data_IF_786191929906
#
_entry.id   IF_786191929906
#
_cell.length_a   1.000
_cell.length_b   1.000
_cell.length_c   1.000
_cell.angle_alpha   90.00
_cell.angle_beta   90.00
_cell.angle_gamma   90.00
#
_symmetry.space_group_name_H-M   'P 1'
#
loop_
_entity.id
_entity.type
_entity.pdbx_description
1 polymer ?
#
# COMPACT_ATOMS: atom_id res chain seq x y z
N UNK A 1 -19.38 8.41 -2.66
CA UNK A 1 -18.49 8.31 -1.52
C UNK A 1 -19.20 9.41 -0.46
N UNK A 2 -19.90 8.32 0.86
CA UNK A 2 -20.98 9.05 1.68
C UNK A 2 -19.94 9.92 2.69
N UNK A 3 -18.87 9.36 3.11
CA UNK A 3 -18.02 10.10 4.17
C UNK A 3 -17.67 11.72 3.46
N UNK A 4 -17.48 11.75 2.30
CA UNK A 4 -17.15 13.10 1.39
C UNK A 4 -18.32 13.93 1.41
N UNK A 5 -19.42 13.36 0.90
CA UNK A 5 -20.92 14.00 0.76
C UNK A 5 -20.58 15.19 2.09
N UNK A 6 -20.80 14.18 2.90
CA UNK A 6 -20.98 14.91 4.18
C UNK A 6 -19.74 15.75 4.98
N UNK A 7 -18.91 15.67 4.54
CA UNK A 7 -17.79 16.69 4.62
C UNK A 7 -18.23 18.01 3.73
N UNK A 8 -18.55 17.67 2.64
CA UNK A 8 -18.77 18.94 1.36
C UNK A 8 -20.37 19.57 2.15
N UNK A 9 -20.86 19.32 2.72
CA UNK A 9 -21.69 19.57 3.26
C UNK A 9 -21.86 20.13 5.01
N UNK A 10 -20.60 19.99 5.48
CA UNK A 10 -20.07 20.69 6.59
C UNK A 10 -20.99 19.36 7.94
N UNK A 11 -21.56 18.58 7.25
CA UNK A 11 -21.50 17.31 8.66
C UNK A 11 -20.65 16.67 9.53
N UNK A 12 -19.77 16.74 8.55
CA UNK A 12 -18.51 16.54 9.09
C UNK A 12 -17.43 17.53 9.39
N UNK A 13 -16.26 17.43 10.15
CA UNK A 13 -15.31 18.74 10.66
C UNK A 13 -13.89 18.21 10.23
N UNK A 14 -14.05 17.19 10.33
CA UNK A 14 -12.37 16.97 9.81
C UNK A 14 -12.21 15.48 9.47
N UNK A 15 -11.32 15.13 8.49
CA UNK A 15 -10.74 13.67 8.12
C UNK A 15 -10.63 12.77 9.80
N UNK A 16 -10.50 13.01 10.46
CA UNK A 16 -10.34 12.17 11.83
C UNK A 16 -11.76 12.01 12.26
N UNK A 17 -12.61 12.51 11.38
CA UNK A 17 -14.60 11.92 11.86
C UNK A 17 -14.56 11.01 10.89
N UNK A 18 -13.58 10.56 10.20
CA UNK A 18 -13.87 9.34 9.44
C UNK A 18 -13.40 7.97 10.55
N UNK A 19 -13.27 8.00 11.38
CA UNK A 19 -12.26 6.72 12.55
C UNK A 19 -14.11 6.08 12.99
N UNK A 20 -14.71 6.81 13.04
CA UNK A 20 -16.15 6.56 13.93
C UNK A 20 -16.92 5.41 12.74
N UNK A 21 -17.00 5.86 11.03
CA UNK A 21 -17.40 5.00 10.20
C UNK A 21 -16.44 3.48 10.09
N UNK A 22 -15.34 4.17 9.91
CA UNK A 22 -14.17 2.71 9.75
C UNK A 22 -13.97 1.75 10.45
N UNK A 23 -13.91 0.86 9.95
CA UNK A 23 -13.79 -0.63 10.80
C UNK A 23 -13.00 -1.40 10.44
N UNK A 24 -11.93 -1.72 11.19
CA UNK A 24 -10.79 -3.02 11.08
C UNK A 24 -11.51 -4.42 11.01
N UNK A 25 -12.20 -4.80 9.40
CA UNK A 25 -12.14 -6.51 10.06
C UNK A 25 -11.75 -7.42 10.03
N UNK A 26 -9.92 -7.35 9.97
CA UNK A 26 -9.05 -8.33 10.46
C UNK A 26 -7.64 -7.43 10.23
N UNK A 27 -6.96 -7.85 11.74
CA UNK A 27 -5.68 -7.47 11.70
C UNK A 27 -4.99 -8.91 11.38
N UNK A 28 -3.44 -8.99 10.25
CA UNK A 28 -2.91 -10.03 9.98
C UNK A 28 -1.42 -10.00 10.64
N UNK A 29 -1.40 -10.47 11.60
CA UNK A 29 0.15 -10.36 12.27
C UNK A 29 1.07 -11.44 11.32
N UNK A 30 2.25 -10.97 10.93
CA UNK A 30 3.12 -11.47 10.52
C UNK A 30 3.70 -12.82 10.54
N UNK A 31 3.66 -13.80 10.22
CA UNK A 31 4.40 -14.90 10.94
C UNK A 31 5.87 -15.02 11.19
N UNK A 32 6.57 -15.28 12.22
CA UNK A 32 7.90 -14.60 12.64
C UNK A 32 8.68 -16.17 11.75
N UNK A 33 8.21 -16.92 11.25
CA UNK A 33 8.77 -18.09 10.74
C UNK A 33 9.41 -18.08 9.72
N UNK A 34 8.66 -17.07 8.57
CA UNK A 34 8.40 -16.41 7.18
C UNK A 34 9.67 -14.94 7.06
N UNK A 35 9.97 -14.59 8.14
CA UNK A 35 10.53 -13.35 7.92
C UNK A 35 12.06 -13.75 7.36
N UNK A 36 13.06 -14.83 6.91
CA UNK A 36 14.24 -14.77 6.96
C UNK A 36 13.62 -15.38 5.19
N UNK A 37 12.59 -16.23 4.55
CA UNK A 37 12.38 -16.34 3.46
C UNK A 37 11.40 -15.05 2.54
N UNK A 38 11.04 -14.01 3.51
CA UNK A 38 10.34 -13.02 2.92
C UNK A 38 11.78 -11.94 2.43
N UNK A 39 12.52 -11.50 3.47
CA UNK A 39 14.01 -11.22 3.20
C UNK A 39 14.99 -11.73 1.92
N UNK A 40 15.24 -13.13 1.91
CA UNK A 40 15.57 -13.55 0.66
C UNK A 40 15.03 -13.30 -1.06
N UNK A 41 13.24 -13.26 -0.63
CA UNK A 41 12.78 -13.08 -1.68
C UNK A 41 12.88 -11.59 -2.30
N UNK A 42 12.98 -10.99 -1.10
CA UNK A 42 12.83 -9.17 -1.52
C UNK A 42 14.38 -9.11 -2.14
N UNK A 43 15.33 -9.44 -1.59
CA UNK A 43 16.83 -9.05 -1.97
C UNK A 43 16.39 -9.74 -3.88
N UNK A 44 16.22 -10.87 -3.75
CA UNK A 44 16.04 -11.14 -5.43
C UNK A 44 15.11 -10.05 -6.07
N UNK A 45 13.95 -9.49 -5.53
CA UNK A 45 13.02 -8.88 -6.24
C UNK A 45 14.02 -7.81 -6.79
N UNK A 46 14.74 -7.08 -5.61
CA UNK A 46 15.54 -6.14 -5.59
C UNK A 46 16.33 -6.15 -7.21
N UNK A 47 17.24 -7.00 -7.04
CA UNK A 47 18.19 -7.46 -7.85
C UNK A 47 18.25 -7.83 -9.28
N UNK A 48 16.79 -8.13 -9.34
CA UNK A 48 15.83 -7.95 -10.74
C UNK A 48 15.40 -6.96 -11.40
N UNK A 49 14.75 -6.28 -10.17
CA UNK A 49 14.52 -4.55 -10.65
C UNK A 49 15.96 -3.52 -11.02
N UNK A 50 16.88 -3.93 -10.63
CA UNK A 50 18.05 -3.40 -11.04
C UNK A 50 18.33 -3.24 -12.14
N UNK A 51 17.85 -4.78 -12.94
CA UNK A 51 18.16 -5.26 -14.25
C UNK A 51 17.51 -4.53 -14.88
N UNK A 52 18.35 -4.12 -16.10
CA UNK A 52 17.15 -3.38 -17.18
C UNK A 52 16.01 -4.34 -18.11
N UNK A 53 14.75 -4.20 -17.72
CA UNK A 53 13.77 -5.08 -18.30
C UNK A 53 14.34 -5.03 -20.06
N UNK A 54 14.60 -5.55 -20.70
CA UNK A 54 14.67 -5.55 -22.54
C UNK A 54 13.80 -5.46 -22.82
N UNK A 55 11.92 -5.65 -22.18
CA UNK A 55 10.76 -5.40 -23.08
C UNK A 55 10.49 -3.95 -22.66
N UNK A 56 11.34 -2.90 -21.70
CA UNK A 56 11.42 -1.42 -21.97
C UNK A 56 12.71 -0.64 -22.82
N UNK A 57 12.09 -0.43 -23.83
CA UNK A 57 12.68 0.33 -25.15
C UNK A 57 13.48 1.15 -24.01
N UNK A 58 15.03 1.51 -24.89
CA UNK A 58 15.40 2.92 -24.56
C UNK A 58 15.22 4.27 -24.45
N UNK A 59 15.16 5.13 -23.81
CA UNK A 59 14.31 6.57 -23.64
C UNK A 59 15.37 6.94 -25.08
N UNK A 60 14.33 7.63 -26.00
CA UNK A 60 15.64 8.26 -26.65
C UNK A 60 15.93 9.36 -26.30
N UNK A 61 16.80 9.43 -26.07
CA UNK A 61 17.99 10.49 -25.98
C UNK A 61 18.03 12.35 -26.86
#
# INVERSE_FOLDING_TARGET
AAFLARMAVGLETTIADATRWVRTERIVDPDPAWADAVGDRYQRFLELGDRRCSAVAPSAI
#
